data_IF_101302546617
#
_entry.id   IF_101302546617
#
_cell.length_a   1.000
_cell.length_b   1.000
_cell.length_c   1.000
_cell.angle_alpha   90.00
_cell.angle_beta   90.00
_cell.angle_gamma   90.00
#
_symmetry.space_group_name_H-M   'P 1'
#
loop_
_entity.id
_entity.type
_entity.pdbx_description
1 polymer ?
#
# COMPACT_ATOMS: atom_id res chain seq x y z
N UNK A 1 -3.74 -0.97 20.30
CA UNK A 1 -4.66 -2.30 19.95
C UNK A 1 -3.63 -3.32 20.48
N UNK A 2 -4.25 -4.18 21.88
CA UNK A 2 -3.31 -5.16 22.76
C UNK A 2 -3.42 -6.12 21.68
N UNK A 3 -1.87 -6.72 20.97
CA UNK A 3 -1.62 -7.91 20.80
C UNK A 3 -2.18 -8.89 21.89
N UNK A 4 -3.17 -9.55 21.88
CA UNK A 4 -3.06 -10.81 22.49
C UNK A 4 -2.98 -11.62 21.93
N UNK A 5 -1.32 -11.84 22.30
CA UNK A 5 -1.34 -13.42 21.87
C UNK A 5 -1.62 -14.35 22.46
N UNK A 6 -2.58 -15.40 21.96
CA UNK A 6 -3.13 -16.37 22.23
C UNK A 6 -2.32 -17.52 22.61
N UNK A 7 -2.69 -18.07 24.02
CA UNK A 7 -1.41 -18.85 24.95
C UNK A 7 -2.41 -20.39 24.18
N UNK A 8 -1.72 -20.21 22.90
CA UNK A 8 -1.82 -21.73 22.38
C UNK A 8 -0.94 -22.56 22.51
N UNK A 9 -0.96 -24.08 23.14
CA UNK A 9 -0.16 -25.19 23.22
C UNK A 9 0.24 -25.53 21.55
N UNK A 10 1.10 -25.59 21.14
CA UNK A 10 1.55 -26.10 19.78
C UNK A 10 1.13 -27.55 19.98
N UNK A 11 0.98 -28.71 20.60
CA UNK A 11 1.06 -29.94 20.77
C UNK A 11 -0.47 -30.01 20.95
N UNK A 12 -1.38 -29.03 21.08
CA UNK A 12 -2.70 -29.41 21.92
C UNK A 12 -3.51 -30.72 21.33
N UNK A 13 -4.10 -31.25 21.55
CA UNK A 13 -4.79 -32.41 21.56
C UNK A 13 -6.10 -31.93 21.00
N UNK A 14 -6.64 -31.09 21.42
CA UNK A 14 -8.23 -30.06 21.31
C UNK A 14 -7.95 -29.89 19.55
N UNK A 15 -6.81 -29.46 19.43
CA UNK A 15 -6.22 -28.64 17.83
C UNK A 15 -6.10 -29.59 17.24
N UNK A 16 -5.81 -30.74 17.51
CA UNK A 16 -5.27 -31.97 15.98
C UNK A 16 -6.89 -32.32 15.53
N UNK A 17 -6.77 -32.23 14.48
CA UNK A 17 -7.39 -33.01 13.23
C UNK A 17 -6.93 -33.84 12.41
N UNK A 18 -7.33 -35.24 11.88
CA UNK A 18 -7.44 -36.07 10.69
C UNK A 18 -7.60 -35.70 9.71
N UNK A 19 -6.76 -35.86 8.60
CA UNK A 19 -7.22 -35.38 7.18
C UNK A 19 -7.72 -36.65 6.66
N UNK A 20 -9.34 -36.21 6.61
CA UNK A 20 -10.14 -37.88 5.52
C UNK A 20 -10.38 -37.06 4.13
N UNK A 21 -9.74 -38.23 3.19
CA UNK A 21 -10.61 -37.45 2.32
C UNK A 21 -11.89 -38.60 1.59
N UNK A 22 -12.46 -37.48 0.80
CA UNK A 22 -13.78 -37.83 0.79
C UNK A 22 -13.80 -37.43 -1.12
N UNK A 23 -14.34 -38.10 -2.09
CA UNK A 23 -15.16 -37.65 -3.65
C UNK A 23 -13.34 -36.81 -3.92
N UNK A 24 -12.42 -37.18 -3.82
CA UNK A 24 -11.26 -35.96 -4.05
C UNK A 24 -11.22 -34.91 -3.47
N UNK A 25 -12.08 -34.47 -2.66
CA UNK A 25 -12.03 -33.64 -1.00
C UNK A 25 -11.43 -33.87 0.35
N UNK A 26 -10.55 -32.68 0.75
CA UNK A 26 -9.69 -33.31 1.96
C UNK A 26 -10.82 -32.48 2.84
N UNK A 27 -11.27 -33.58 4.13
CA UNK A 27 -11.78 -32.63 5.07
C UNK A 27 -11.25 -33.05 6.34
N UNK A 28 -11.00 -31.85 7.29
CA UNK A 28 -10.52 -32.49 8.53
C UNK A 28 -11.83 -32.96 9.84
N UNK A 29 -11.17 -33.44 10.69
CA UNK A 29 -12.13 -34.65 11.28
C UNK A 29 -11.66 -34.32 12.85
N UNK A 30 -12.13 -33.75 14.01
CA UNK A 30 -11.54 -33.85 15.26
C UNK A 30 -10.25 -35.49 15.67
N UNK A 31 -9.29 -35.12 15.71
CA UNK A 31 -8.92 -36.37 16.02
C UNK A 31 -9.24 -36.70 17.60
N UNK A 32 -8.97 -36.09 18.29
CA UNK A 32 -9.23 -35.93 20.14
C UNK A 32 -10.72 -35.30 20.09
N UNK A 33 -11.86 -35.57 20.10
CA UNK A 33 -13.06 -34.61 19.90
C UNK A 33 -13.41 -34.81 21.68
N UNK A 34 -13.00 -35.63 22.55
CA UNK A 34 -12.90 -36.00 23.95
C UNK A 34 -12.67 -35.38 24.65
N UNK A 35 -11.25 -34.54 24.31
CA UNK A 35 -11.05 -33.27 24.50
C UNK A 35 -11.32 -31.68 24.44
N UNK A 36 -11.42 -31.07 26.00
CA UNK A 36 -12.13 -29.86 25.46
C UNK A 36 -11.54 -28.52 24.85
N UNK A 37 -11.53 -27.88 24.15
CA UNK A 37 -10.93 -26.63 24.15
C UNK A 37 -10.99 -25.54 24.94
N UNK A 38 -9.71 -24.88 25.20
CA UNK A 38 -9.41 -24.29 26.34
C UNK A 38 -10.40 -22.54 25.30
N UNK A 39 -10.30 -21.28 25.98
CA UNK A 39 -10.60 -20.30 25.30
C UNK A 39 -10.02 -19.83 23.96
N UNK A 40 -8.64 -19.95 24.19
CA UNK A 40 -8.30 -19.28 23.11
C UNK A 40 -7.64 -20.47 21.99
N UNK A 41 -7.62 -21.86 22.35
CA UNK A 41 -8.47 -22.78 21.07
C UNK A 41 -9.57 -22.71 20.58
N UNK A 42 -10.60 -22.19 21.35
CA UNK A 42 -12.06 -21.81 20.73
C UNK A 42 -11.80 -20.52 19.73
N UNK A 43 -10.92 -19.36 20.41
CA UNK A 43 -10.80 -18.75 19.66
C UNK A 43 -9.91 -18.91 17.78
N UNK A 44 -8.84 -19.68 18.25
CA UNK A 44 -8.22 -20.34 17.30
C UNK A 44 -9.40 -20.40 16.13
N UNK A 45 -9.97 -22.02 16.53
CA UNK A 45 -10.65 -22.42 15.33
C UNK A 45 -11.48 -21.36 14.88
N UNK A 46 -12.31 -20.69 15.88
CA UNK A 46 -12.83 -19.29 15.18
C UNK A 46 -12.16 -18.79 13.84
N UNK A 47 -11.21 -18.56 14.44
CA UNK A 47 -10.45 -17.91 13.50
C UNK A 47 -10.40 -19.01 11.65
N UNK A 48 -9.96 -20.35 12.42
CA UNK A 48 -9.74 -20.78 11.33
C UNK A 48 -10.59 -21.57 9.71
N UNK A 49 -12.01 -20.96 11.12
CA UNK A 49 -12.93 -21.20 9.99
C UNK A 49 -13.71 -19.62 9.08
N UNK A 50 -12.93 -18.93 9.87
CA UNK A 50 -13.36 -17.34 8.36
C UNK A 50 -11.89 -17.93 7.48
N UNK A 51 -11.31 -18.69 7.50
CA UNK A 51 -10.64 -18.47 5.83
C UNK A 51 -10.69 -19.98 5.57
N UNK A 52 -10.89 -21.02 6.46
CA UNK A 52 -11.06 -22.36 5.82
C UNK A 52 -12.49 -22.75 5.21
N UNK A 53 -13.02 -22.82 3.97
CA UNK A 53 -14.39 -23.26 3.77
C UNK A 53 -14.55 -24.15 4.88
N UNK A 54 -15.90 -24.42 5.28
CA UNK A 54 -16.42 -25.27 6.21
C UNK A 54 -18.13 -25.85 6.01
N UNK A 55 -18.47 -27.18 5.45
CA UNK A 55 -19.41 -27.68 5.58
C UNK A 55 -20.69 -26.85 6.37
N UNK A 56 -21.84 -27.59 5.56
CA UNK A 56 -22.80 -26.89 6.82
C UNK A 56 -23.19 -28.06 8.12
N UNK A 57 -22.73 -28.91 8.57
CA UNK A 57 -22.34 -29.94 9.21
C UNK A 57 -21.00 -29.19 10.39
N UNK A 58 -20.70 -28.37 9.82
CA UNK A 58 -19.02 -27.24 10.41
C UNK A 58 -18.01 -27.77 10.06
N UNK A 59 -17.91 -28.61 9.23
CA UNK A 59 -16.65 -29.71 9.03
C UNK A 59 -15.40 -28.52 7.75
N UNK A 60 -14.46 -29.17 8.10
CA UNK A 60 -13.91 -27.69 7.59
C UNK A 60 -13.15 -28.67 5.90
N UNK A 61 -13.25 -28.04 5.14
CA UNK A 61 -12.75 -28.84 3.54
C UNK A 61 -10.97 -28.09 3.38
N UNK A 62 -10.26 -28.72 2.88
CA UNK A 62 -8.75 -27.84 2.33
C UNK A 62 -8.79 -28.09 1.19
N UNK A 63 -8.45 -26.79 1.16
CA UNK A 63 -9.06 -26.19 -0.60
C UNK A 63 -7.81 -26.76 -1.32
N UNK A 64 -7.42 -27.57 -2.81
CA UNK A 64 -6.54 -28.36 -3.72
C UNK A 64 -5.27 -27.56 -3.20
N UNK A 65 -4.97 -26.13 -3.35
CA UNK A 65 -4.09 -25.50 -3.51
C UNK A 65 -2.96 -25.33 -1.83
N UNK A 66 -3.73 -25.86 -0.66
CA UNK A 66 -3.21 -25.54 0.74
C UNK A 66 -2.98 -27.05 1.08
N UNK A 67 -3.48 -27.97 -0.08
CA UNK A 67 -2.66 -29.39 0.34
C UNK A 67 -1.77 -29.50 0.14
N UNK A 68 -1.47 -28.73 -1.62
CA UNK A 68 -0.15 -29.18 -2.14
C UNK A 68 1.23 -28.26 -1.42
N UNK A 69 0.65 -27.13 0.17
CA UNK A 69 1.59 -26.57 0.77
C UNK A 69 1.99 -27.78 2.16
N UNK A 70 0.89 -28.07 2.40
CA UNK A 70 0.67 -28.94 3.91
C UNK A 70 1.61 -30.31 3.82
N UNK A 71 2.49 -30.67 3.01
CA UNK A 71 2.80 -31.68 2.84
C UNK A 71 2.69 -32.83 3.99
N UNK A 72 1.68 -33.16 4.03
CA UNK A 72 0.63 -33.89 4.58
C UNK A 72 -0.60 -35.00 3.23
N UNK A 73 -0.45 -36.15 3.90
CA UNK A 73 -1.55 -36.95 3.28
C UNK A 73 -2.91 -37.43 3.66
N UNK A 74 -4.14 -37.97 2.91
CA UNK A 74 -5.01 -38.20 3.92
C UNK A 74 -4.64 -39.60 4.88
N UNK A 75 -5.17 -39.02 6.00
CA UNK A 75 -5.10 -40.05 7.11
C UNK A 75 -4.10 -39.79 8.64
N UNK A 76 -3.01 -38.94 7.71
CA UNK A 76 -2.30 -37.63 8.50
C UNK A 76 -3.03 -36.95 9.94
N UNK A 77 -2.31 -36.82 11.18
CA UNK A 77 -2.92 -35.69 11.77
C UNK A 77 -2.14 -34.25 12.06
N UNK A 78 -2.87 -33.76 11.66
CA UNK A 78 -2.56 -32.34 11.23
C UNK A 78 -3.35 -31.07 11.93
N UNK A 79 -1.94 -30.08 13.25
CA UNK A 79 -3.07 -28.75 13.91
C UNK A 79 -3.98 -28.12 12.77
N UNK A 80 -5.17 -27.69 13.38
CA UNK A 80 -5.52 -26.55 12.28
C UNK A 80 -4.96 -25.48 12.45
N UNK A 81 -4.47 -24.77 13.36
CA UNK A 81 -3.25 -23.96 13.73
C UNK A 81 -2.64 -23.70 12.20
N UNK A 82 -2.25 -24.58 12.18
CA UNK A 82 -1.10 -25.33 10.82
C UNK A 82 -2.06 -24.99 9.00
N UNK A 83 -2.51 -25.89 9.08
CA UNK A 83 -3.23 -25.48 8.13
C UNK A 83 -3.97 -24.50 7.77
N UNK A 84 -4.38 -23.40 9.22
CA UNK A 84 -5.14 -21.99 8.74
C UNK A 84 -3.65 -21.08 8.07
N UNK A 85 -2.68 -21.72 8.61
CA UNK A 85 -1.40 -20.71 8.38
C UNK A 85 -0.62 -21.10 6.88
N UNK A 86 -1.05 -22.18 6.34
CA UNK A 86 -0.73 -22.62 5.13
C UNK A 86 -1.74 -22.06 4.16
N UNK A 87 -2.86 -22.46 4.89
CA UNK A 87 -4.38 -21.24 4.01
C UNK A 87 -3.97 -19.92 3.62
N UNK A 88 -3.62 -19.07 5.15
CA UNK A 88 -2.63 -17.98 4.83
C UNK A 88 -1.98 -17.41 3.86
N UNK A 89 -0.91 -18.09 4.21
CA UNK A 89 0.49 -18.41 2.74
C UNK A 89 -0.31 -18.46 1.64
N UNK A 90 -1.12 -19.45 1.06
CA UNK A 90 -1.63 -19.36 -0.41
C UNK A 90 -2.41 -18.16 -1.00
N UNK A 91 -3.05 -17.17 0.27
CA UNK A 91 -3.64 -16.37 0.37
C UNK A 91 -2.87 -15.57 -0.20
N UNK A 92 -1.61 -14.86 0.84
CA UNK A 92 -0.74 -14.17 0.37
C UNK A 92 -0.40 -13.86 -0.91
N UNK A 93 0.41 -15.25 -1.17
CA UNK A 93 0.93 -15.28 -2.45
C UNK A 93 -0.02 -15.37 -4.21
N UNK A 94 -1.00 -15.35 -3.62
CA UNK A 94 -2.22 -15.63 -4.67
C UNK A 94 -2.69 -13.83 -4.95
N UNK A 95 -2.23 -12.86 -3.77
CA UNK A 95 -2.64 -11.89 -3.56
C UNK A 95 -1.66 -10.98 -4.16
N UNK A 96 -0.33 -11.45 -3.90
CA UNK A 96 0.99 -11.05 -4.17
C UNK A 96 1.19 -11.25 -5.94
N UNK A 97 0.94 -12.47 -5.97
CA UNK A 97 0.52 -12.24 -7.70
C UNK A 97 -0.57 -11.77 -8.23
N UNK A 98 -1.54 -11.42 -7.47
CA UNK A 98 -2.62 -10.69 -8.46
C UNK A 98 -2.01 -9.20 -8.39
N UNK A 99 -1.70 -8.82 -7.37
CA UNK A 99 -0.72 -7.33 -6.99
C UNK A 99 0.33 -6.91 -8.20
N UNK A 100 1.30 -7.89 -8.67
CA UNK A 100 2.57 -7.62 -9.67
C UNK A 100 1.85 -6.76 -10.73
N UNK A 101 1.09 -7.78 -11.41
CA UNK A 101 0.12 -6.93 -12.73
C UNK A 101 -0.13 -5.54 -12.46
N UNK A 102 -0.20 -5.31 -11.28
CA UNK A 102 -1.42 -4.28 -10.83
C UNK A 102 -0.26 -2.84 -10.79
N UNK A 103 0.29 -3.27 -10.04
CA UNK A 103 1.87 -2.70 -9.48
C UNK A 103 2.51 -2.21 -11.08
N UNK A 104 2.71 -2.73 -11.75
CA UNK A 104 3.21 -3.14 -13.13
C UNK A 104 2.48 -1.93 -14.10
N UNK A 105 1.19 -1.94 -14.18
CA UNK A 105 0.33 -1.16 -15.03
C UNK A 105 0.39 0.16 -14.08
N UNK A 106 0.47 0.54 -12.77
CA UNK A 106 0.59 1.77 -12.70
C UNK A 106 1.81 2.12 -12.24
N UNK A 107 3.33 1.25 -12.18
CA UNK A 107 4.93 1.96 -12.83
C UNK A 107 4.61 2.13 -14.48
N UNK A 108 3.88 1.69 -14.93
CA UNK A 108 3.61 2.14 -16.50
C UNK A 108 3.32 3.65 -17.11
N UNK A 109 2.41 3.35 -15.98
CA UNK A 109 1.44 4.62 -16.13
C UNK A 109 2.11 5.69 -15.80
N UNK A 110 3.15 5.66 -14.70
CA UNK A 110 3.97 6.43 -13.86
C UNK A 110 5.18 7.32 -15.09
N UNK A 111 5.39 6.15 -15.45
CA UNK A 111 6.58 6.06 -16.21
C UNK A 111 5.89 7.18 -17.78
N UNK A 112 4.79 6.58 -18.14
CA UNK A 112 4.44 7.67 -19.14
C UNK A 112 3.92 8.58 -18.87
N UNK A 113 3.33 9.41 -17.99
CA UNK A 113 2.64 10.69 -16.90
C UNK A 113 4.44 11.16 -16.87
N UNK A 114 5.64 10.62 -16.71
CA UNK A 114 6.63 11.34 -16.52
C UNK A 114 7.37 11.55 -18.07
N UNK A 115 7.10 10.99 -19.05
CA UNK A 115 7.86 10.88 -19.88
C UNK A 115 6.94 12.08 -20.81
N UNK A 116 5.65 11.89 -20.81
CA UNK A 116 4.25 13.15 -21.20
C UNK A 116 4.96 14.29 -20.76
N UNK A 117 5.24 14.61 -19.22
CA UNK A 117 5.46 15.69 -18.43
C UNK A 117 6.54 16.60 -18.53
N UNK A 118 8.07 15.66 -19.25
CA UNK A 118 9.14 16.17 -19.38
C UNK A 118 9.23 16.43 -20.86
N UNK A 119 8.78 16.17 -22.02
CA UNK A 119 8.21 16.38 -23.40
C UNK A 119 7.57 17.07 -23.33
N UNK A 120 6.58 17.65 -22.40
CA UNK A 120 5.43 18.81 -22.66
C UNK A 120 6.59 20.29 -21.68
N UNK A 121 7.30 19.74 -21.04
CA UNK A 121 8.20 20.80 -20.10
C UNK A 121 9.48 21.51 -21.73
N UNK A 122 9.96 20.56 -21.95
CA UNK A 122 10.83 20.86 -23.12
C UNK A 122 10.26 21.10 -24.51
N UNK A 123 9.18 21.04 -24.52
CA UNK A 123 8.26 21.41 -25.84
C UNK A 123 8.12 23.10 -25.05
N UNK A 124 7.77 23.57 -23.60
CA UNK A 124 7.35 24.86 -23.15
C UNK A 124 8.86 25.71 -23.39
N UNK A 125 9.70 24.75 -22.73
CA UNK A 125 11.09 25.58 -22.75
C UNK A 125 12.12 25.94 -23.94
N UNK A 126 11.59 25.09 -25.30
CA UNK A 126 11.87 25.36 -26.53
C UNK A 126 10.94 26.43 -27.30
N UNK A 127 9.71 26.35 -27.06
CA UNK A 127 9.00 27.94 -27.28
C UNK A 127 9.23 28.67 -26.71
N UNK A 128 9.73 28.75 -25.46
CA UNK A 128 9.79 30.18 -24.50
C UNK A 128 11.52 30.89 -24.82
N UNK A 129 12.20 30.07 -25.73
CA UNK A 129 13.62 30.17 -26.08
C UNK A 129 13.75 30.79 -27.49
N UNK A 130 12.38 30.38 -28.21
CA UNK A 130 12.30 30.98 -29.37
C UNK A 130 11.43 32.31 -29.74
N UNK A 131 10.87 32.59 -28.12
CA UNK A 131 9.99 34.23 -28.36
C UNK A 131 10.73 34.63 -26.99
N UNK A 132 12.04 34.40 -26.57
CA UNK A 132 12.84 35.18 -25.90
C UNK A 132 13.99 36.07 -26.56
N UNK A 133 13.82 36.64 -27.78
CA UNK A 133 14.48 37.52 -29.07
C UNK A 133 13.67 38.61 -28.88
N UNK A 134 12.57 39.23 -27.69
CA UNK A 134 11.83 40.65 -27.68
C UNK A 134 11.91 41.09 -26.64
N UNK A 135 11.81 42.45 -26.80
CA UNK A 135 11.68 42.78 -25.43
C UNK A 135 10.61 42.62 -24.06
N UNK A 136 11.40 42.39 -23.00
CA UNK A 136 10.38 41.88 -22.37
C UNK A 136 9.31 43.01 -21.53
N UNK A 137 9.88 44.15 -21.60
CA UNK A 137 8.73 45.48 -21.06
C UNK A 137 7.81 45.64 -21.44
N UNK A 138 7.46 45.12 -23.16
CA UNK A 138 6.01 45.71 -23.68
C UNK A 138 5.09 44.90 -23.27
N UNK A 139 5.61 43.68 -22.92
CA UNK A 139 4.58 42.68 -22.67
C UNK A 139 4.11 42.83 -20.86
N UNK A 140 4.28 43.97 -20.33
CA UNK A 140 3.41 43.93 -19.29
C UNK A 140 1.80 44.84 -19.33
N UNK A 141 1.03 44.55 -18.60
CA UNK A 141 0.17 45.24 -18.28
C UNK A 141 0.24 47.19 -17.82
N UNK A 142 -0.83 47.26 -18.68
CA UNK A 142 -0.25 49.05 -18.20
C UNK A 142 -0.44 49.48 -16.88
N UNK A 143 -0.89 48.89 -16.28
CA UNK A 143 -1.44 49.06 -14.60
C UNK A 143 0.06 48.80 -13.36
N UNK A 144 0.99 47.26 -14.50
CA UNK A 144 2.03 47.18 -13.79
C UNK A 144 3.06 48.18 -14.18
N UNK A 145 3.16 48.29 -15.11
CA UNK A 145 3.95 49.66 -16.07
C UNK A 145 3.93 50.74 -15.23
N UNK A 146 3.08 51.37 -15.20
CA UNK A 146 2.92 52.00 -14.22
C UNK A 146 3.05 52.60 -12.97
N UNK A 147 2.31 51.48 -12.64
CA UNK A 147 2.94 50.68 -11.06
C UNK A 147 4.70 50.67 -10.30
N UNK A 148 5.36 50.66 -11.73
CA UNK A 148 6.50 50.51 -11.91
C UNK A 148 7.45 51.83 -11.86
N UNK A 149 6.82 52.51 -12.88
CA UNK A 149 6.77 53.94 -13.13
C UNK A 149 7.37 54.91 -11.47
N UNK A 150 5.85 54.77 -11.28
CA UNK A 150 5.83 55.34 -9.92
C UNK A 150 6.52 54.85 -8.56
N UNK A 151 6.77 53.84 -9.04
CA UNK A 151 7.73 53.04 -7.55
C UNK A 151 8.96 53.89 -7.99
N UNK A 152 9.50 53.28 -9.03
CA UNK A 152 11.02 54.25 -9.71
C UNK A 152 11.16 55.46 -9.45
N UNK A 153 9.96 56.54 -9.74
CA UNK A 153 10.29 57.95 -9.71
C UNK A 153 9.88 58.45 -7.91
N UNK A 154 8.93 57.45 -7.00
CA UNK A 154 9.38 57.41 -5.41
C UNK A 154 10.93 57.48 -4.96
N UNK A 155 11.61 56.33 -5.67
CA UNK A 155 13.28 55.74 -5.21
C UNK A 155 14.35 57.17 -5.92
N UNK A 156 13.55 58.00 -7.04
CA UNK A 156 14.32 58.69 -7.46
C UNK A 156 14.11 60.32 -6.39
N UNK A 157 13.07 60.70 -6.04
CA UNK A 157 12.65 62.08 -4.97
C UNK A 157 13.48 61.03 -4.06
N UNK A 158 13.33 60.02 -3.02
CA UNK A 158 14.03 59.52 -2.07
C UNK A 158 15.13 59.92 -2.02
N UNK A 159 16.14 59.32 -2.88
CA UNK A 159 17.79 59.59 -3.75
C UNK A 159 17.70 61.17 -3.71
N UNK A 160 16.93 62.07 -4.15
CA UNK A 160 17.11 63.69 -4.29
C UNK A 160 17.18 63.97 -2.48
N UNK A 161 16.15 63.19 -2.12
CA UNK A 161 15.89 63.87 -0.47
C UNK A 161 16.68 63.81 0.37
N UNK A 162 17.36 62.11 0.18
CA UNK A 162 18.86 61.68 0.71
C UNK A 162 19.60 62.66 0.32
N UNK A 163 19.80 62.53 -0.45
CA UNK A 163 21.51 63.42 -1.10
C UNK A 163 22.02 64.61 -0.64
N UNK A 164 20.76 65.71 0.49
CA UNK A 164 21.29 66.91 1.34
C UNK A 164 22.27 66.30 2.78
N UNK A 165 22.32 65.35 2.96
CA UNK A 165 22.62 65.16 4.83
C UNK A 165 24.27 65.65 4.70
N UNK A 166 24.37 66.74 5.07
CA UNK A 166 25.94 67.02 5.26
C UNK A 166 26.16 66.63 7.20
N UNK A 167 27.19 65.87 7.16
CA UNK A 167 27.55 65.54 8.93
C UNK A 167 27.82 66.65 9.44
N UNK A 168 27.76 67.50 10.69
CA UNK A 168 28.29 67.85 11.50
C UNK A 168 29.27 67.88 11.65
N UNK A 169 30.68 69.32 11.66
CA UNK A 169 31.51 69.28 11.87
C UNK A 169 31.87 69.54 13.19
N UNK A 170 32.21 68.49 14.38
CA UNK A 170 33.15 68.82 14.96
C UNK A 170 34.15 67.75 15.58
#
# INVERSE_FOLDING_TARGET
MTDHELDIDPNSQALQYRIVEHGGHWFLRRQHPEFPRTPDESVAVAEARRILPTTSEGVFVVPGRTREQLDAEPGDVVSIVAVAAARAGVLLDGFTDALEPFMRTVSEAAEAIADGFATALQQALTRQESAAAGDRDDRLPESIREARARRDQQRERERDAAGSWHPPDE
#
